data_IF_116741095239
#
_entry.id   IF_116741095239
#
_cell.length_a   1.000
_cell.length_b   1.000
_cell.length_c   1.000
_cell.angle_alpha   90.00
_cell.angle_beta   90.00
_cell.angle_gamma   90.00
#
_symmetry.space_group_name_H-M   'P 1'
#
loop_
_entity.id
_entity.type
_entity.pdbx_description
1 polymer ?
#
# COMPACT_ATOMS: atom_id res chain seq x y z
N UNK A 1 -22.70 -6.20 21.93
CA UNK A 1 -21.73 -4.91 21.93
C UNK A 1 -20.85 -5.17 20.88
N UNK A 2 -21.41 -4.25 19.70
CA UNK A 2 -20.86 -4.10 18.49
C UNK A 2 -19.70 -3.79 18.27
N UNK A 3 -18.27 -4.33 18.09
CA UNK A 3 -17.25 -4.28 18.02
C UNK A 3 -16.46 -2.77 17.65
N UNK A 4 -15.77 -2.22 17.90
CA UNK A 4 -15.35 -0.83 17.48
C UNK A 4 -15.61 -1.07 15.99
N UNK A 5 -15.78 0.40 15.13
CA UNK A 5 -15.42 0.44 13.72
C UNK A 5 -13.97 0.50 13.39
N UNK A 6 -13.79 -0.63 12.82
CA UNK A 6 -12.14 -0.07 12.45
C UNK A 6 -11.68 0.67 11.44
N UNK A 7 -10.77 1.96 11.86
CA UNK A 7 -9.86 2.70 10.88
C UNK A 7 -9.23 2.13 10.29
N UNK A 8 -9.37 2.79 8.82
CA UNK A 8 -8.42 2.01 7.60
C UNK A 8 -8.12 3.09 6.97
N UNK A 9 -6.32 3.29 7.13
CA UNK A 9 -5.61 4.21 6.11
C UNK A 9 -5.35 3.32 5.29
N UNK A 10 -5.50 4.21 3.73
CA UNK A 10 -5.22 3.66 2.44
C UNK A 10 -4.22 4.71 2.20
N UNK A 11 -3.59 4.24 1.18
CA UNK A 11 -2.43 5.07 0.38
C UNK A 11 -2.48 5.10 -0.97
N UNK A 12 -2.65 5.95 -1.87
CA UNK A 12 -2.54 5.51 -3.39
C UNK A 12 -4.12 5.58 -3.60
N UNK A 13 -4.82 5.98 -2.71
CA UNK A 13 -6.60 5.44 -2.72
C UNK A 13 -6.73 5.75 -3.96
N UNK A 14 -6.34 6.88 -4.82
CA UNK A 14 -7.13 7.30 -6.34
C UNK A 14 -6.46 5.95 -7.13
N UNK A 15 -5.74 5.32 -7.19
CA UNK A 15 -5.32 4.36 -7.80
C UNK A 15 -6.28 3.28 -8.35
N UNK A 16 -6.28 2.35 -8.88
CA UNK A 16 -7.06 0.98 -9.24
C UNK A 16 -6.87 -0.06 -8.36
N UNK A 17 -6.19 -0.41 -7.17
CA UNK A 17 -5.63 -1.20 -6.65
C UNK A 17 -6.22 -0.12 -5.20
N UNK A 18 -6.15 0.86 -4.55
CA UNK A 18 -6.63 1.60 -4.10
C UNK A 18 -7.97 1.80 -3.84
N UNK A 19 -8.39 1.93 -5.05
CA UNK A 19 -10.79 2.05 -5.30
C UNK A 19 -10.94 0.68 -4.67
N UNK A 20 -10.16 -0.25 -5.31
CA UNK A 20 -10.51 -1.71 -5.11
C UNK A 20 -10.38 -2.38 -3.41
N UNK A 21 -9.43 -1.50 -2.89
CA UNK A 21 -8.79 -1.69 -1.30
C UNK A 21 -10.33 -1.27 -0.62
N UNK A 22 -10.45 0.73 -1.00
CA UNK A 22 -11.76 1.48 -0.35
C UNK A 22 -12.98 0.45 -0.31
N UNK A 23 -13.36 -0.07 -1.60
CA UNK A 23 -14.51 -0.63 -1.53
C UNK A 23 -14.90 -1.73 -0.82
N UNK A 24 -13.24 -2.80 -0.62
CA UNK A 24 -13.77 -3.84 0.44
C UNK A 24 -13.67 -3.42 1.98
N UNK A 25 -12.97 -2.37 2.11
CA UNK A 25 -12.98 -2.28 3.35
C UNK A 25 -14.17 -1.15 3.84
N UNK A 26 -14.69 -0.75 2.99
CA UNK A 26 -16.28 0.24 3.04
C UNK A 26 -17.51 -0.95 2.89
N UNK A 27 -17.11 -1.89 2.57
CA UNK A 27 -18.44 -3.27 2.77
C UNK A 27 -18.08 -3.74 4.06
N UNK A 28 -16.99 -3.75 4.37
CA UNK A 28 -17.17 -4.87 6.02
C UNK A 28 -17.49 -3.90 7.26
N UNK A 29 -17.93 -2.19 6.96
CA UNK A 29 -18.17 -1.20 7.69
C UNK A 29 -16.84 -0.34 8.46
N UNK A 30 -15.48 -0.29 7.80
CA UNK A 30 -14.58 0.24 8.07
C UNK A 30 -14.94 1.49 8.13
N UNK A 31 -14.35 2.83 8.51
CA UNK A 31 -14.44 3.90 8.78
C UNK A 31 -12.61 4.45 7.26
N UNK A 32 -13.16 5.31 7.09
CA UNK A 32 -11.59 5.18 5.65
C UNK A 32 -10.98 6.41 5.55
N UNK A 33 -9.97 6.00 5.93
CA UNK A 33 -8.82 7.62 5.42
C UNK A 33 -8.20 7.08 4.22
N UNK A 34 -8.71 8.29 3.24
CA UNK A 34 -8.48 7.79 1.87
C UNK A 34 -6.79 9.11 1.43
N UNK A 35 -5.30 8.02 1.29
CA UNK A 35 -4.59 9.30 0.64
C UNK A 35 -4.31 9.11 -0.43
N UNK A 36 -4.45 10.57 -1.03
CA UNK A 36 -3.16 10.50 -2.39
C UNK A 36 -2.73 11.65 -2.37
N UNK A 37 -2.12 11.82 -4.04
CA UNK A 37 -1.66 13.64 -3.94
C UNK A 37 -2.74 14.24 -4.59
N UNK A 38 -3.34 13.33 -5.55
CA UNK A 38 -4.24 13.83 -6.33
C UNK A 38 -5.62 14.22 -5.61
N UNK A 39 -5.75 15.23 -5.08
CA UNK A 39 -6.90 15.74 -4.20
C UNK A 39 -8.46 15.78 -5.22
N UNK A 40 -8.52 15.84 -6.16
CA UNK A 40 -9.26 16.26 -7.48
C UNK A 40 -9.89 14.66 -7.81
N UNK A 41 -8.94 13.81 -7.85
CA UNK A 41 -9.18 12.14 -8.00
C UNK A 41 -9.88 11.72 -6.75
N UNK A 42 -9.77 12.27 -5.49
CA UNK A 42 -10.03 12.19 -4.34
C UNK A 42 -11.27 12.03 -4.23
N UNK A 43 -12.03 13.76 -4.72
CA UNK A 43 -12.84 14.26 -4.18
C UNK A 43 -14.07 13.40 -5.74
N UNK A 44 -13.53 13.34 -6.86
CA UNK A 44 -14.52 12.43 -7.60
C UNK A 44 -14.75 11.05 -7.10
N UNK A 45 -13.63 10.43 -6.79
CA UNK A 45 -13.84 8.95 -6.18
C UNK A 45 -15.12 8.89 -5.17
N UNK A 46 -14.56 9.73 -4.13
CA UNK A 46 -15.00 9.61 -2.61
C UNK A 46 -15.98 10.51 -1.95
N UNK A 47 -15.64 11.44 -2.94
CA UNK A 47 -16.78 12.96 -2.14
C UNK A 47 -18.34 12.28 -1.79
N UNK A 48 -18.39 11.85 -2.35
CA UNK A 48 -20.03 11.77 -1.84
C UNK A 48 -19.85 10.28 -1.25
N UNK A 49 -18.91 9.27 -0.40
CA UNK A 49 -18.90 8.66 0.06
C UNK A 49 -19.16 8.72 1.88
N UNK A 50 -20.10 8.59 2.35
CA UNK A 50 -20.71 8.87 3.93
C UNK A 50 -19.30 8.53 4.70
N UNK A 51 -18.52 9.53 5.64
CA UNK A 51 -17.64 9.44 6.54
C UNK A 51 -16.14 9.24 6.08
N UNK A 52 -15.97 8.89 4.79
CA UNK A 52 -14.67 8.71 4.58
C UNK A 52 -13.96 10.06 4.85
N UNK A 53 -12.67 10.18 5.02
CA UNK A 53 -11.95 11.23 5.43
C UNK A 53 -10.89 11.04 4.26
N UNK A 54 -11.00 12.89 3.53
CA UNK A 54 -9.88 12.54 2.25
C UNK A 54 -8.69 13.41 2.61
N UNK A 55 -7.29 12.85 2.30
CA UNK A 55 -6.26 13.39 2.83
C UNK A 55 -5.45 13.68 1.76
N UNK A 56 -4.89 14.80 1.27
CA UNK A 56 -4.16 14.92 -0.46
C UNK A 56 -3.13 15.75 0.82
N UNK A 57 -2.26 14.65 -0.04
CA UNK A 57 -0.84 14.45 0.83
C UNK A 57 0.45 14.26 -0.31
N UNK A 58 0.96 14.80 -0.56
CA UNK A 58 2.93 14.06 -1.27
C UNK A 58 3.71 13.21 0.00
N UNK A 59 3.58 11.93 -0.27
CA UNK A 59 4.27 11.30 0.27
C UNK A 59 5.39 11.26 0.44
N UNK A 60 6.14 12.04 -0.28
CA UNK A 60 7.59 12.26 -0.21
C UNK A 60 7.68 13.38 0.47
N UNK A 61 6.70 14.47 0.88
CA UNK A 61 6.88 14.95 1.74
C UNK A 61 6.66 15.08 3.11
N UNK A 62 7.32 14.61 4.02
CA UNK A 62 7.06 14.11 5.05
C UNK A 62 6.95 15.07 6.32
N UNK A 63 6.85 16.25 5.77
CA UNK A 63 6.59 17.07 7.21
C UNK A 63 4.74 17.56 7.07
N UNK A 64 4.41 18.07 5.24
CA UNK A 64 3.36 17.75 4.77
C UNK A 64 2.36 16.51 5.33
N UNK A 65 3.06 15.92 4.76
CA UNK A 65 2.44 14.60 5.38
C UNK A 65 1.87 13.74 6.37
N UNK A 66 2.99 14.00 7.39
CA UNK A 66 2.61 14.15 8.94
C UNK A 66 1.26 15.15 9.34
N UNK A 67 1.63 16.35 9.33
CA UNK A 67 1.11 17.40 9.55
C UNK A 67 -1.07 17.66 9.00
N UNK A 68 -0.78 16.74 7.55
CA UNK A 68 -2.39 16.33 7.05
C UNK A 68 -2.96 15.17 7.76
N UNK A 69 -2.49 14.26 7.68
CA UNK A 69 -2.61 12.92 8.95
C UNK A 69 -2.89 13.60 9.77
N UNK A 70 -2.54 14.41 10.41
CA UNK A 70 -2.81 14.94 12.32
C UNK A 70 -3.84 16.14 12.09
N UNK A 71 -4.04 16.81 11.06
CA UNK A 71 -5.27 17.77 11.00
C UNK A 71 -6.41 16.80 10.45
N UNK A 72 -6.29 15.69 10.07
CA UNK A 72 -7.47 15.20 9.11
C UNK A 72 -8.43 14.44 9.81
N UNK A 73 -6.99 13.90 10.83
CA UNK A 73 -7.35 12.43 11.76
C UNK A 73 -6.56 12.89 12.63
N UNK A 74 -7.39 13.28 14.11
CA UNK A 74 -6.53 13.69 15.41
C UNK A 74 -5.89 12.46 16.16
N UNK A 75 -4.93 12.89 16.57
CA UNK A 75 -4.01 11.61 17.44
C UNK A 75 -4.45 11.08 17.88
N UNK A 76 -5.63 11.49 19.28
CA UNK A 76 -6.80 10.71 19.77
C UNK A 76 -7.14 9.53 18.87
N UNK A 77 -7.22 9.71 17.71
CA UNK A 77 -8.36 8.61 17.56
C UNK A 77 -7.43 7.61 16.72
N UNK A 78 -7.74 6.00 16.73
CA UNK A 78 -7.24 4.88 16.53
C UNK A 78 -6.94 5.31 14.72
N UNK A 79 -5.34 4.63 14.86
CA UNK A 79 -5.70 3.85 13.01
C UNK A 79 -5.25 2.75 13.59
N UNK A 80 -6.09 1.64 13.13
CA UNK A 80 -6.17 -0.08 13.15
C UNK A 80 -5.30 -0.29 11.88
N UNK A 81 -5.34 0.00 10.80
CA UNK A 81 -4.90 -0.64 9.56
C UNK A 81 -4.12 0.57 8.92
N UNK A 82 -3.21 -0.06 8.39
CA UNK A 82 -2.56 0.68 7.00
C UNK A 82 -2.43 -0.14 5.77
N UNK A 83 -3.05 0.57 5.35
CA UNK A 83 -2.69 -0.55 3.47
C UNK A 83 -2.06 0.55 2.61
N UNK A 84 -0.49 0.40 2.41
CA UNK A 84 0.45 1.15 1.62
C UNK A 84 0.39 0.60 0.06
N UNK A 85 -0.37 1.45 -0.36
CA UNK A 85 -0.35 0.45 -1.75
C UNK A 85 0.18 1.90 -2.69
N UNK A 86 0.60 3.20 -2.61
CA UNK A 86 1.29 3.82 -3.06
C UNK A 86 2.90 3.34 -3.52
N UNK A 87 3.06 3.72 -5.16
CA UNK A 87 4.41 2.82 -5.83
C UNK A 87 4.46 3.50 -7.21
N UNK A 88 5.58 3.04 -7.51
CA UNK A 88 5.34 3.17 -9.33
C UNK A 88 6.00 2.51 -9.86
N UNK A 89 5.75 1.84 -11.19
CA UNK A 89 6.89 1.15 -11.91
C UNK A 89 7.31 2.07 -13.07
N UNK A 90 8.71 1.61 -13.89
CA UNK A 90 9.67 1.98 -14.65
C UNK A 90 10.46 0.82 -15.31
N UNK A 91 10.20 0.55 -16.04
CA UNK A 91 11.61 -0.34 -16.83
C UNK A 91 12.20 0.33 -18.23
N UNK A 92 12.97 -0.83 -19.05
CA UNK A 92 13.01 -0.20 -20.18
C UNK A 92 14.83 0.00 -20.51
N UNK A 93 15.01 0.19 -18.78
CA UNK A 93 16.54 0.69 -19.18
C UNK A 93 17.44 -0.53 -18.24
N UNK A 94 18.89 -0.70 -18.99
CA UNK A 94 20.18 -1.86 -18.80
C UNK A 94 20.42 -1.02 -17.31
N UNK A 95 20.80 -1.95 -16.57
CA UNK A 95 21.34 -1.08 -15.36
C UNK A 95 22.59 -0.19 -15.19
N UNK A 96 23.52 -0.66 -16.20
CA UNK A 96 24.34 0.15 -15.98
C UNK A 96 24.33 1.52 -17.50
N UNK A 97 23.45 1.93 -17.75
CA UNK A 97 22.27 2.90 -18.43
C UNK A 97 20.84 3.41 -17.56
N UNK A 98 20.72 2.96 -16.43
CA UNK A 98 19.85 3.44 -15.92
C UNK A 98 20.19 5.08 -14.92
N UNK A 99 19.43 5.50 -15.73
CA UNK A 99 19.04 7.19 -15.22
C UNK A 99 18.89 7.37 -13.78
N UNK A 100 19.76 7.99 -13.24
CA UNK A 100 19.81 8.90 -11.88
C UNK A 100 18.21 8.99 -11.14
N UNK A 101 17.45 10.13 -12.53
CA UNK A 101 16.19 10.00 -11.82
C UNK A 101 14.85 9.10 -12.12
N UNK A 102 15.02 8.00 -13.45
CA UNK A 102 14.79 6.57 -12.69
C UNK A 102 14.79 5.96 -11.33
N UNK A 103 15.74 5.87 -10.94
CA UNK A 103 16.00 5.03 -10.32
C UNK A 103 15.88 6.04 -8.67
N UNK A 104 16.27 7.39 -8.51
CA UNK A 104 15.24 8.30 -7.17
C UNK A 104 14.06 8.23 -7.08
N UNK A 105 13.19 8.32 -8.71
CA UNK A 105 11.74 8.40 -9.07
C UNK A 105 11.40 6.85 -8.16
N UNK A 106 11.85 5.53 -8.68
CA UNK A 106 11.60 4.20 -8.07
C UNK A 106 12.02 4.13 -6.81
N UNK A 107 13.04 4.63 -6.06
CA UNK A 107 13.58 4.32 -4.49
C UNK A 107 12.42 5.39 -3.84
N UNK A 108 12.20 6.23 -4.45
CA UNK A 108 11.36 7.43 -3.49
C UNK A 108 9.79 6.78 -3.42
N UNK A 109 8.99 6.26 -4.43
CA UNK A 109 8.12 5.99 -4.57
C UNK A 109 7.93 4.70 -3.84
N UNK A 110 8.51 4.07 -4.11
CA UNK A 110 8.45 2.20 -3.87
C UNK A 110 9.16 1.82 -2.31
N UNK A 111 10.02 2.82 -1.68
CA UNK A 111 10.77 2.54 -0.47
C UNK A 111 10.63 3.38 0.53
N UNK A 112 11.14 4.83 -0.24
CA UNK A 112 11.46 6.01 0.69
C UNK A 112 9.94 6.88 0.90
N UNK A 113 8.68 6.22 0.34
CA UNK A 113 7.56 6.60 0.85
C UNK A 113 6.96 5.73 2.14
N UNK A 114 7.11 4.58 2.42
CA UNK A 114 7.37 3.94 3.17
C UNK A 114 7.31 4.44 4.31
N UNK A 115 8.54 4.92 4.44
CA UNK A 115 9.15 5.40 5.72
C UNK A 115 8.46 6.50 6.19
N UNK A 116 8.03 7.28 5.33
CA UNK A 116 7.43 9.11 5.51
C UNK A 116 6.19 8.30 6.28
N UNK A 117 5.41 7.34 5.67
CA UNK A 117 3.93 6.75 6.14
C UNK A 117 4.13 6.03 7.38
N UNK A 118 5.04 5.19 7.86
CA UNK A 118 5.42 4.88 8.74
C UNK A 118 5.80 5.73 10.16
N UNK A 119 6.40 6.01 9.46
CA UNK A 119 6.73 7.54 10.77
C UNK A 119 5.54 8.22 11.57
N UNK A 120 4.55 8.67 10.50
CA UNK A 120 3.27 8.96 10.46
C UNK A 120 2.50 8.52 11.20
N UNK A 121 2.39 6.76 11.18
CA UNK A 121 1.31 5.75 11.89
C UNK A 121 1.82 5.01 12.74
N UNK A 122 2.97 4.41 12.71
CA UNK A 122 3.46 3.10 13.61
C UNK A 122 3.25 3.70 15.21
N UNK A 123 4.14 5.40 15.13
CA UNK A 123 3.99 5.78 16.60
C UNK A 123 2.29 5.51 17.44
N UNK A 124 1.55 6.12 16.82
CA UNK A 124 -0.15 6.03 17.26
C UNK A 124 -0.61 4.42 17.33
N UNK A 125 -0.42 3.53 16.81
CA UNK A 125 -0.25 2.14 16.43
C UNK A 125 0.31 1.87 18.05
N UNK A 126 1.39 1.98 17.86
CA UNK A 126 2.25 1.74 19.24
C UNK A 126 1.79 1.84 20.49
N UNK A 127 1.08 3.68 20.53
CA UNK A 127 0.46 4.04 21.68
C UNK A 127 -1.07 2.96 21.98
N UNK A 128 -1.35 2.25 20.74
CA UNK A 128 -2.61 1.69 20.69
C UNK A 128 -2.30 0.26 21.14
N UNK A 129 -0.85 -0.45 21.83
CA UNK A 129 -0.81 -1.73 21.48
C UNK A 129 -1.38 -2.56 20.67
N UNK A 130 -1.48 -2.64 19.23
CA UNK A 130 -2.54 -2.76 18.29
C UNK A 130 -2.27 -2.68 16.82
N UNK A 131 -2.57 -3.00 15.91
CA UNK A 131 -2.40 -2.51 14.25
C UNK A 131 -1.76 -3.20 13.33
N UNK A 132 -2.62 -3.07 12.20
CA UNK A 132 -1.99 -4.28 11.02
C UNK A 132 -1.08 -3.31 9.73
N UNK A 133 -0.30 -4.02 9.21
CA UNK A 133 -0.10 -3.14 8.30
C UNK A 133 0.22 -3.77 7.23
N UNK A 134 -0.21 -3.29 5.95
CA UNK A 134 0.06 -4.49 4.57
C UNK A 134 0.77 -3.85 3.48
N UNK A 135 1.67 -4.12 3.08
CA UNK A 135 2.17 -3.38 2.50
C UNK A 135 2.71 -4.04 0.79
N UNK A 136 2.01 -3.45 -0.41
CA UNK A 136 2.38 -3.63 -1.68
C UNK A 136 3.88 -3.96 -2.43
N UNK A 137 4.08 -4.46 -2.23
CA UNK A 137 5.68 -5.24 -3.11
C UNK A 137 5.09 -5.80 -4.42
N UNK A 138 5.86 -6.44 -5.29
CA UNK A 138 5.78 -7.32 -6.29
C UNK A 138 6.40 -8.44 -6.32
N UNK A 139 5.73 -9.36 -7.63
CA UNK A 139 6.68 -10.31 -7.67
C UNK A 139 8.08 -10.22 -8.17
N UNK A 140 8.06 -8.96 -8.77
CA UNK A 140 9.96 -8.54 -9.52
C UNK A 140 10.69 -8.39 -8.10
N UNK A 141 9.69 -8.59 -7.07
CA UNK A 141 10.93 -8.12 -5.49
C UNK A 141 11.53 -9.47 -5.14
N UNK A 142 11.48 -10.38 -5.78
CA UNK A 142 11.99 -11.51 -5.35
C UNK A 142 13.33 -12.24 -6.22
N UNK A 143 13.42 -11.31 -7.65
CA UNK A 143 14.83 -11.57 -8.37
C UNK A 143 14.56 -10.63 -9.60
N UNK A 144 15.65 -10.33 -10.02
CA UNK A 144 16.38 -9.68 -11.02
C UNK A 144 15.42 -9.82 -12.43
N UNK A 145 15.05 -9.08 -13.22
CA UNK A 145 14.72 -8.63 -14.41
C UNK A 145 15.45 -7.96 -15.27
N UNK A 146 15.66 -8.44 -16.49
CA UNK A 146 16.26 -7.94 -17.58
C UNK A 146 15.57 -6.22 -17.46
N UNK A 147 15.89 -5.19 -17.69
CA UNK A 147 15.69 -3.93 -17.88
C UNK A 147 14.48 -3.60 -17.02
N UNK A 148 14.79 -3.84 -15.76
CA UNK A 148 14.02 -4.26 -14.49
C UNK A 148 14.42 -3.69 -13.13
N UNK A 149 16.04 -3.60 -13.52
CA UNK A 149 16.79 -3.47 -11.90
C UNK A 149 16.79 -2.60 -11.23
N UNK A 150 16.13 -1.28 -11.25
CA UNK A 150 15.80 -0.33 -10.24
C UNK A 150 14.39 -0.88 -9.84
N UNK A 151 13.03 -1.14 -10.62
CA UNK A 151 12.20 -1.64 -10.15
C UNK A 151 12.42 -2.87 -8.73
N UNK A 152 13.20 -3.54 -9.61
CA UNK A 152 13.38 -5.03 -8.80
C UNK A 152 13.88 -4.44 -7.37
N UNK A 153 14.93 -3.70 -7.51
CA UNK A 153 15.46 -3.23 -6.63
C UNK A 153 14.82 -2.36 -5.21
N UNK A 154 14.25 -1.11 -6.12
CA UNK A 154 12.82 -0.77 -5.02
C UNK A 154 12.06 -1.51 -4.25
N UNK A 155 11.42 -2.29 -5.01
CA UNK A 155 10.41 -3.49 -4.71
C UNK A 155 10.86 -4.54 -3.59
N UNK A 156 12.34 -5.09 -3.92
CA UNK A 156 12.86 -5.50 -2.50
C UNK A 156 13.59 -4.91 -1.24
N UNK A 157 13.75 -3.65 -1.21
CA UNK A 157 13.98 -2.82 -0.54
C UNK A 157 12.50 -2.54 0.22
N UNK A 158 11.44 -2.23 -0.10
CA UNK A 158 9.93 -2.38 0.32
C UNK A 158 9.92 -3.66 1.54
N UNK A 159 10.08 -4.72 0.57
CA UNK A 159 9.86 -5.89 1.25
C UNK A 159 10.91 -6.38 2.43
N UNK A 160 11.90 -5.75 2.40
CA UNK A 160 13.30 -5.92 3.62
C UNK A 160 12.87 -4.95 4.64
N UNK A 161 12.04 -3.78 4.30
CA UNK A 161 11.83 -2.71 5.50
C UNK A 161 10.41 -3.32 5.97
N UNK A 162 9.63 -4.07 5.17
CA UNK A 162 8.22 -4.33 5.55
C UNK A 162 8.76 -5.82 6.61
N UNK A 163 9.96 -6.55 6.58
CA UNK A 163 10.20 -7.25 7.33
C UNK A 163 10.88 -7.08 8.72
N UNK A 164 11.90 -6.05 8.33
CA UNK A 164 12.43 -5.48 10.03
C UNK A 164 11.17 -4.79 10.49
N UNK A 165 10.50 -4.00 9.86
CA UNK A 165 9.42 -3.56 10.70
C UNK A 165 8.40 -4.56 11.52
N UNK A 166 8.14 -5.39 10.80
CA UNK A 166 7.30 -6.54 11.61
C UNK A 166 8.53 -7.57 12.43
N UNK A 167 9.86 -7.49 12.62
CA UNK A 167 10.37 -7.95 13.54
C UNK A 167 10.51 -6.94 14.93
N UNK A 168 10.45 -5.50 14.46
CA UNK A 168 10.56 -4.73 15.61
C UNK A 168 9.24 -4.64 16.09
N UNK A 169 7.88 -4.76 15.61
CA UNK A 169 6.22 -4.24 16.02
C UNK A 169 5.53 -5.70 16.45
N UNK A 170 6.23 -7.34 16.41
CA UNK A 170 4.96 -8.08 16.54
C UNK A 170 5.12 -8.34 18.02
N UNK A 171 6.29 -7.99 19.00
CA UNK A 171 5.75 -7.78 20.28
C UNK A 171 5.23 -6.90 20.95
N UNK A 172 4.89 -5.72 20.07
CA UNK A 172 4.14 -4.42 20.35
C UNK A 172 2.04 -4.89 19.72
N UNK A 173 1.95 -6.11 19.86
CA UNK A 173 0.81 -6.17 19.13
C UNK A 173 0.54 -6.00 17.85
N UNK A 174 1.48 -5.33 16.59
CA UNK A 174 1.53 -4.75 15.34
C UNK A 174 1.88 -5.96 14.41
N UNK A 175 0.79 -6.47 13.38
CA UNK A 175 1.59 -7.39 12.14
C UNK A 175 1.82 -6.33 11.16
N UNK A 176 2.73 -6.99 10.45
CA UNK A 176 3.14 -6.06 9.28
C UNK A 176 3.68 -7.41 7.99
N UNK A 177 3.01 -7.56 7.20
CA UNK A 177 2.98 -8.31 5.77
C UNK A 177 3.11 -7.39 4.89
N UNK A 178 3.59 -8.02 3.58
CA UNK A 178 3.31 -7.30 2.72
C UNK A 178 2.61 -8.75 1.38
N UNK A 179 1.69 -8.14 0.44
CA UNK A 179 1.48 -8.91 -1.00
C UNK A 179 2.56 -8.46 -1.84
N UNK A 180 2.83 -9.33 -2.60
CA UNK A 180 3.64 -9.61 -4.16
C UNK A 180 2.69 -9.97 -5.12
N UNK A 181 2.07 -9.30 -5.35
CA UNK A 181 1.13 -9.19 -7.01
C UNK A 181 2.16 -9.54 -8.04
N UNK A 182 2.15 -10.35 -8.94
CA UNK A 182 2.03 -10.47 -10.64
C UNK A 182 1.41 -9.10 -11.02
N UNK A 183 1.03 -9.36 -12.45
CA UNK A 183 0.21 -7.92 -12.84
C UNK A 183 -0.99 -8.23 -12.79
N UNK A 184 -1.23 -6.48 -11.86
CA UNK A 184 -3.04 -6.48 -11.71
C UNK A 184 -3.44 -6.29 -12.97
N UNK A 185 -4.81 -6.78 -12.79
CA UNK A 185 -5.36 -6.08 -14.16
C UNK A 185 -6.12 -4.95 -14.02
N UNK A 186 -5.40 -3.70 -14.96
CA UNK A 186 -5.59 -2.30 -14.96
C UNK A 186 -5.59 -2.03 -16.12
N UNK A 187 -6.38 -0.44 -16.29
CA UNK A 187 -6.98 -0.18 -18.07
C UNK A 187 -5.10 -0.26 -18.43
N UNK A 188 -3.90 0.57 -17.17
CA UNK A 188 -2.80 0.50 -17.49
C UNK A 188 -1.94 -0.48 -18.35
N UNK A 189 -1.67 -1.33 -17.61
CA UNK A 189 -1.64 -2.56 -17.80
C UNK A 189 -2.08 -3.50 -19.11
N UNK A 190 -3.55 -3.27 -19.14
CA UNK A 190 -3.87 -3.53 -20.36
C UNK A 190 -3.46 -2.92 -22.16
N UNK A 191 -2.99 -1.84 -21.40
CA UNK A 191 -2.67 -0.93 -22.57
C UNK A 191 -1.32 -1.08 -22.84
N UNK A 192 -0.76 -1.42 -22.01
CA UNK A 192 0.81 -1.92 -21.66
C UNK A 192 0.75 -2.82 -22.56
N UNK A 193 -0.11 -4.31 -22.54
CA UNK A 193 0.10 -5.34 -22.83
C UNK A 193 -0.85 -5.66 -23.43
N UNK A 194 -1.22 -5.35 -24.63
CA UNK A 194 -2.65 -5.34 -25.16
C UNK A 194 -2.59 -6.97 -26.06
N UNK A 195 -1.64 -8.04 -26.32
CA UNK A 195 -1.54 -9.37 -26.82
C UNK A 195 -1.57 -9.75 -25.68
N UNK A 196 -1.84 -9.59 -24.14
CA UNK A 196 -1.35 -10.63 -23.51
C UNK A 196 -3.17 -10.61 -22.58
N UNK A 197 -2.89 -12.32 -22.07
CA UNK A 197 -4.65 -12.59 -21.71
C UNK A 197 -4.69 -11.86 -20.29
N UNK A 198 -5.03 -11.25 -20.40
CA UNK A 198 -5.71 -10.25 -18.74
C UNK A 198 -6.38 -11.28 -17.98
N UNK A 199 -7.89 -12.14 -18.05
CA UNK A 199 -7.84 -12.82 -17.97
C UNK A 199 -7.31 -13.87 -17.04
N UNK A 200 -5.85 -13.73 -16.98
CA UNK A 200 -4.91 -14.82 -15.84
C UNK A 200 -4.39 -13.62 -14.99
N UNK A 201 -4.43 -12.02 -15.09
CA UNK A 201 -3.75 -11.69 -14.50
C UNK A 201 -4.67 -11.28 -12.97
N UNK A 202 -3.99 -10.24 -11.90
CA UNK A 202 -4.92 -10.65 -10.40
C UNK A 202 -6.00 -9.57 -10.61
N UNK A 203 -6.89 -9.80 -10.45
CA UNK A 203 -7.96 -8.72 -9.96
C UNK A 203 -7.83 -7.91 -8.89
N UNK A 204 -8.17 -6.80 -9.32
CA UNK A 204 -7.93 -5.53 -7.99
C UNK A 204 -8.95 -6.30 -6.73
N UNK A 205 -10.08 -6.48 -7.01
CA UNK A 205 -10.78 -6.92 -5.95
C UNK A 205 -10.48 -8.09 -5.30
N UNK A 206 -9.77 -9.27 -5.81
CA UNK A 206 -8.87 -10.55 -5.18
C UNK A 206 -8.09 -10.22 -4.59
N UNK A 207 -6.68 -9.24 -5.31
CA UNK A 207 -5.81 -8.54 -4.29
C UNK A 207 -6.50 -8.08 -2.98
N UNK A 208 -7.93 -6.81 -3.15
CA UNK A 208 -8.38 -6.30 -2.41
C UNK A 208 -8.54 -7.10 -1.06
N UNK A 209 -9.49 -8.30 -1.59
CA UNK A 209 -9.24 -9.47 -0.08
C UNK A 209 -8.38 -10.08 0.20
N UNK A 210 -7.51 -10.44 -0.07
CA UNK A 210 -6.00 -10.98 0.45
C UNK A 210 -5.81 -9.86 1.28
N UNK A 211 -5.45 -8.38 0.92
CA UNK A 211 -5.11 -7.21 1.76
C UNK A 211 -5.95 -7.31 3.10
N UNK A 212 -7.07 -7.69 2.76
CA UNK A 212 -8.37 -7.77 4.16
C UNK A 212 -7.71 -8.74 4.95
N UNK A 213 -7.69 -10.25 4.53
CA UNK A 213 -7.59 -11.20 5.04
C UNK A 213 -6.25 -10.74 5.96
N UNK A 214 -5.40 -10.15 5.36
CA UNK A 214 -4.17 -9.53 6.17
C UNK A 214 -3.82 -8.87 7.27
N UNK A 215 -4.60 -8.05 7.25
CA UNK A 215 -5.45 -6.99 7.97
C UNK A 215 -6.32 -7.39 9.41
N UNK A 216 -6.69 -8.75 9.14
CA UNK A 216 -7.93 -9.10 9.86
C UNK A 216 -7.48 -9.74 10.92
N UNK A 217 -8.04 -10.37 12.05
CA UNK A 217 -7.89 -11.14 13.26
C UNK A 217 -7.70 -12.62 12.75
N UNK A 218 -7.90 -12.97 11.85
CA UNK A 218 -7.46 -14.08 11.38
C UNK A 218 -6.24 -14.28 10.63
N UNK A 219 -5.48 -13.54 10.21
CA UNK A 219 -4.05 -13.80 10.35
C UNK A 219 -3.08 -12.64 11.44
N UNK A 220 -4.13 -12.88 12.55
CA UNK A 220 -2.95 -12.60 13.81
C UNK A 220 -1.82 -12.92 13.93
N UNK A 221 -1.39 -14.87 13.69
CA UNK A 221 -0.15 -15.35 13.48
C UNK A 221 0.43 -15.32 12.29
N UNK A 222 0.22 -14.62 11.21
CA UNK A 222 1.31 -13.81 10.16
C UNK A 222 2.14 -12.38 10.39
N UNK A 223 3.03 -12.55 10.37
CA UNK A 223 3.95 -11.88 10.95
C UNK A 223 5.30 -11.50 9.50
N UNK A 224 5.74 -10.97 8.95
CA UNK A 224 6.91 -10.25 8.42
C UNK A 224 6.21 -11.11 6.48
N UNK A 225 5.09 -11.66 6.36
CA UNK A 225 5.01 -12.69 5.02
C UNK A 225 5.56 -11.52 4.07
N UNK A 226 6.21 -11.86 2.99
CA UNK A 226 6.06 -11.93 1.68
C UNK A 226 5.12 -12.76 0.31
N UNK A 227 3.45 -12.66 0.97
CA UNK A 227 2.68 -13.64 0.46
C UNK A 227 2.51 -12.92 -1.53
N UNK A 228 3.06 -14.39 -2.26
CA UNK A 228 2.45 -14.13 -3.36
C UNK A 228 1.42 -14.37 -3.75
N UNK A 229 0.99 -13.24 -5.01
CA UNK A 229 -0.67 -13.29 -5.58
C UNK A 229 -0.71 -13.24 -7.03
N UNK A 230 -0.67 -14.33 -7.48
CA UNK A 230 0.09 -14.52 -8.72
C UNK A 230 -1.05 -14.57 -9.73
N UNK A 231 -2.41 -14.93 -9.10
CA UNK A 231 -3.42 -14.91 -10.52
C UNK A 231 -2.86 -16.16 -11.22
N UNK A 232 -2.71 -16.44 -12.42
CA UNK A 232 -2.63 -17.50 -12.94
C UNK A 232 -1.38 -17.12 -13.79
N UNK A 233 -0.70 -16.45 -13.35
CA UNK A 233 0.79 -15.88 -14.48
C UNK A 233 1.92 -16.47 -13.93
#
# INVERSE_FOLDING_TARGET
MTAPTQAVLVTGAAGQLGQAVAAHFHQVGARLLLLDRDAQALQRLYGALPGAVLIDADLLDRAQLHSRVAQAWPVSQRIDVLCHLAGGFRMGEAVHALAEGSWDLLMDLNARSLLHVAASVVPRMLAQGAGRIVTVGAGAAQRGAALMGGYCASKSALVRLTEAMSAELRDQGINVNCVLPSVIDTPDNRAAMPDADASRWVAPAALAEVIGFLASDAARAVHGAALPVSGRV
#
